data_IF_825961658085
#
_entry.id   IF_825961658085
#
_cell.length_a   1.000
_cell.length_b   1.000
_cell.length_c   1.000
_cell.angle_alpha   90.00
_cell.angle_beta   90.00
_cell.angle_gamma   90.00
#
_symmetry.space_group_name_H-M   'P 1'
#
loop_
_entity.id
_entity.type
_entity.pdbx_description
1 polymer ?
#
# COMPACT_ATOMS: atom_id res chain seq x y z
N UNK A 1 -6.19 8.56 17.45
CA UNK A 1 -5.28 9.18 16.01
C UNK A 1 -6.00 9.55 14.85
N UNK A 2 -5.58 9.84 14.29
CA UNK A 2 -5.75 10.29 12.48
C UNK A 2 -4.73 9.30 11.89
N UNK A 3 -4.94 9.38 10.92
CA UNK A 3 -4.38 8.80 9.70
C UNK A 3 -3.21 10.08 9.67
N UNK A 4 -1.75 9.40 9.24
CA UNK A 4 -1.00 10.23 8.59
C UNK A 4 -1.31 11.05 7.24
N UNK A 5 -1.77 11.97 7.01
CA UNK A 5 -1.91 11.84 5.28
C UNK A 5 -1.35 12.33 4.70
N UNK A 6 -0.18 12.94 4.86
CA UNK A 6 1.28 12.61 3.95
C UNK A 6 1.76 11.23 3.83
N UNK A 7 1.98 10.29 4.85
CA UNK A 7 2.35 8.85 4.54
C UNK A 7 1.13 8.42 3.75
N UNK A 8 -0.30 8.41 3.95
CA UNK A 8 -1.16 8.14 3.04
C UNK A 8 -1.22 8.66 1.80
N UNK A 9 -0.96 9.43 1.63
CA UNK A 9 -0.40 10.37 0.14
C UNK A 9 0.52 9.81 -1.15
N UNK A 10 1.74 9.28 -0.05
CA UNK A 10 2.70 9.00 -0.50
C UNK A 10 2.91 8.09 -1.12
N UNK A 11 2.03 6.99 -0.03
CA UNK A 11 1.19 5.20 -0.37
C UNK A 11 0.87 5.29 -1.81
N UNK A 12 -0.13 6.08 -1.57
CA UNK A 12 -1.12 5.56 -2.98
C UNK A 12 -0.25 6.54 -4.28
N UNK A 13 0.50 7.57 -3.87
CA UNK A 13 1.61 8.05 -4.87
C UNK A 13 2.09 6.85 -6.22
N UNK A 14 2.94 5.90 -4.86
CA UNK A 14 3.69 5.01 -5.17
C UNK A 14 2.75 3.66 -5.81
N UNK A 15 1.56 3.26 -5.40
CA UNK A 15 0.96 2.53 -5.80
C UNK A 15 0.54 2.87 -6.64
N UNK A 16 0.22 3.79 -7.51
CA UNK A 16 -0.59 4.19 -8.73
C UNK A 16 0.74 5.01 -9.60
N UNK A 17 2.20 4.41 -9.27
CA UNK A 17 2.97 5.07 -10.49
C UNK A 17 2.60 4.45 -11.47
N UNK A 18 2.42 3.02 -11.33
CA UNK A 18 2.27 2.04 -12.54
C UNK A 18 1.08 1.23 -12.21
N UNK A 19 0.15 1.83 -12.71
CA UNK A 19 -1.01 1.22 -12.37
C UNK A 19 -0.98 -0.22 -13.08
N UNK A 20 -0.53 -0.68 -14.50
CA UNK A 20 -0.32 -1.92 -14.60
C UNK A 20 0.27 -3.08 -13.64
N UNK A 21 1.08 -2.67 -12.80
CA UNK A 21 1.74 -3.80 -12.21
C UNK A 21 0.81 -3.58 -11.27
N UNK A 22 1.10 -4.69 -10.68
CA UNK A 22 0.16 -5.35 -9.60
C UNK A 22 0.99 -4.77 -8.01
N UNK A 23 0.18 -5.06 -7.12
CA UNK A 23 -0.21 -3.60 -5.90
C UNK A 23 1.59 -4.16 -5.41
N UNK A 24 1.97 -5.25 -5.63
CA UNK A 24 2.88 -6.06 -4.86
C UNK A 24 4.29 -5.00 -5.04
N UNK A 25 4.17 -4.80 -6.63
CA UNK A 25 5.31 -3.87 -7.20
C UNK A 25 5.66 -2.68 -6.47
N UNK A 26 4.31 -1.98 -5.51
CA UNK A 26 4.46 -0.93 -4.68
C UNK A 26 4.45 -1.36 -3.48
N UNK A 27 4.10 -2.05 -2.96
CA UNK A 27 4.94 -2.75 -1.51
C UNK A 27 6.01 -2.74 -1.17
N UNK A 28 7.00 -3.27 -2.63
CA UNK A 28 7.89 -3.60 -2.99
C UNK A 28 9.04 -2.12 -2.86
N UNK A 29 8.64 -1.12 -3.51
CA UNK A 29 9.04 0.38 -3.20
C UNK A 29 9.28 0.98 -1.95
N UNK A 30 7.94 0.36 -1.24
CA UNK A 30 7.81 0.92 -0.10
C UNK A 30 8.62 -0.06 0.95
N UNK A 31 9.50 -1.03 0.54
CA UNK A 31 10.05 -2.06 1.67
C UNK A 31 9.59 -2.68 3.00
N UNK A 32 8.10 -2.62 2.14
CA UNK A 32 6.79 -3.71 3.17
C UNK A 32 6.87 -5.01 2.94
N UNK A 33 6.45 -5.87 3.81
CA UNK A 33 7.02 -7.81 3.77
C UNK A 33 5.14 -7.77 3.31
N UNK A 34 5.05 -8.66 1.99
CA UNK A 34 3.82 -8.91 1.40
C UNK A 34 2.66 -9.67 2.12
N UNK A 35 3.75 -10.80 3.05
CA UNK A 35 2.71 -12.11 3.61
C UNK A 35 2.19 -11.04 4.88
N UNK A 36 2.59 -10.41 5.18
CA UNK A 36 1.20 -9.69 6.29
C UNK A 36 -0.44 -8.98 6.24
N UNK A 37 -0.40 -9.44 4.52
CA UNK A 37 -1.69 -8.27 3.79
C UNK A 37 -3.06 -9.32 3.73
N UNK A 38 -4.01 -8.75 4.08
CA UNK A 38 -5.02 -10.01 4.11
C UNK A 38 -5.94 -9.73 2.49
N UNK A 39 -4.55 -8.72 1.84
CA UNK A 39 -5.66 -9.14 0.17
C UNK A 39 -4.92 -9.53 -0.49
N UNK A 40 -5.38 -9.54 -1.49
CA UNK A 40 -4.22 -10.08 -2.66
C UNK A 40 -3.52 -9.53 -3.29
N UNK A 41 -2.22 -9.36 -3.13
CA UNK A 41 -1.06 -9.19 -3.75
C UNK A 41 -0.83 -9.07 -5.13
N UNK A 42 -1.30 -9.86 -5.57
CA UNK A 42 -1.43 -9.78 -7.07
C UNK A 42 -2.66 -9.17 -7.99
N UNK A 43 -3.59 -8.19 -7.14
CA UNK A 43 -3.89 -7.56 -7.92
C UNK A 43 -4.24 -6.09 -7.89
N UNK A 44 -4.21 -5.45 -9.01
CA UNK A 44 -3.67 -4.33 -9.35
C UNK A 44 -4.19 -3.00 -8.33
N UNK A 45 -3.38 -1.72 -8.09
CA UNK A 45 -3.81 -1.14 -7.03
C UNK A 45 -5.92 -0.87 -7.33
N UNK A 46 -5.70 -0.43 -8.17
CA UNK A 46 -7.32 0.05 -9.14
C UNK A 46 -8.51 -1.09 -8.16
N UNK A 47 -7.71 -2.32 -8.09
CA UNK A 47 -8.72 -3.31 -7.66
C UNK A 47 -9.02 -3.68 -6.22
N UNK A 48 -8.39 -2.85 -5.86
CA UNK A 48 -8.06 -2.53 -3.81
C UNK A 48 -9.15 -1.27 -3.20
N UNK A 49 -9.13 -1.81 -2.51
CA UNK A 49 -10.62 -1.25 -1.71
C UNK A 49 -9.44 -0.21 -0.72
N UNK A 50 -10.27 0.74 -0.41
CA UNK A 50 -9.75 1.70 1.25
C UNK A 50 -9.06 1.51 2.13
N UNK A 51 -9.60 0.17 2.48
CA UNK A 51 -9.36 -0.20 3.80
C UNK A 51 -7.95 -1.13 3.43
N UNK A 52 -7.74 -1.57 2.26
CA UNK A 52 -6.42 -2.54 1.94
C UNK A 52 -5.42 -1.33 2.04
N UNK A 53 -5.53 0.20 1.48
CA UNK A 53 -4.66 0.60 1.86
C UNK A 53 -4.55 1.75 3.05
N UNK A 54 -5.38 1.43 3.93
CA UNK A 54 -5.17 1.73 5.36
C UNK A 54 -4.34 0.32 5.84
N UNK A 55 -4.67 -0.61 5.40
CA UNK A 55 -3.65 -1.73 6.05
C UNK A 55 -2.35 -1.58 5.76
N UNK A 56 -2.36 -0.69 4.31
CA UNK A 56 -0.65 -0.90 3.84
C UNK A 56 -0.25 0.43 4.34
N UNK A 57 -0.62 1.33 5.35
CA UNK A 57 -0.69 2.84 5.81
C UNK A 57 0.06 2.15 7.22
N UNK A 58 -0.50 1.32 7.74
CA UNK A 58 -0.62 0.58 9.06
C UNK A 58 1.10 0.36 9.33
N UNK A 59 1.62 -0.53 8.16
CA UNK A 59 2.52 -1.52 7.83
C UNK A 59 3.39 -0.84 7.54
N UNK A 60 3.33 0.13 6.76
CA UNK A 60 4.51 1.52 6.65
C UNK A 60 4.72 2.12 7.98
N UNK A 61 3.93 2.72 8.90
CA UNK A 61 3.77 3.59 10.12
C UNK A 61 4.54 2.57 10.71
N UNK A 62 4.26 1.24 10.71
CA UNK A 62 5.00 0.48 11.96
C UNK A 62 6.49 0.15 11.63
N UNK A 63 6.69 0.35 10.29
CA UNK A 63 8.43 -0.12 10.33
C UNK A 63 9.32 1.46 10.28
N UNK A 64 8.78 2.70 10.68
CA UNK A 64 9.49 3.79 10.69
C UNK A 64 9.03 4.27 12.19
#
# INVERSE_FOLDING_TARGET
RGLNYQNFKMILTKCFANPRKKIKAGLKALNLEMEFFSFDINKRPEELVLEDFFEILRAYEQQI
#
